data_IF_523723247871
#
_entry.id   IF_523723247871
#
_cell.length_a   1.000
_cell.length_b   1.000
_cell.length_c   1.000
_cell.angle_alpha   90.00
_cell.angle_beta   90.00
_cell.angle_gamma   90.00
#
_symmetry.space_group_name_H-M   'P 1'
#
loop_
_entity.id
_entity.type
_entity.pdbx_description
1 polymer ?
#
# COMPACT_ATOMS: atom_id res chain seq x y z
N UNK A 1 -62.97 -14.85 12.36
CA UNK A 1 -61.84 -14.89 12.76
C UNK A 1 -61.32 -16.22 11.78
N UNK A 2 -60.73 -15.51 10.53
CA UNK A 2 -60.01 -16.05 9.21
C UNK A 2 -58.37 -15.82 9.56
N UNK A 3 -58.07 -17.15 8.96
CA UNK A 3 -56.32 -17.49 9.31
C UNK A 3 -56.29 -17.43 7.57
N UNK A 4 -55.67 -16.75 7.39
CA UNK A 4 -54.57 -15.97 6.06
C UNK A 4 -53.48 -16.97 6.31
N UNK A 5 -53.32 -18.29 5.36
CA UNK A 5 -51.65 -18.74 5.00
C UNK A 5 -51.22 -18.52 3.89
N UNK A 6 -50.07 -17.85 4.15
CA UNK A 6 -48.90 -17.10 3.42
C UNK A 6 -48.02 -17.87 2.35
N UNK A 7 -48.08 -18.37 1.42
CA UNK A 7 -47.28 -19.44 0.79
C UNK A 7 -46.20 -18.90 0.14
N UNK A 8 -44.80 -19.22 1.29
CA UNK A 8 -43.58 -18.42 0.47
C UNK A 8 -43.36 -19.18 -0.29
N UNK A 9 -43.14 -18.78 -2.06
CA UNK A 9 -42.53 -19.76 -2.97
C UNK A 9 -40.88 -19.75 -2.87
N UNK A 10 -40.34 -20.60 -2.79
CA UNK A 10 -38.57 -21.16 -2.78
C UNK A 10 -38.35 -20.94 -4.22
N UNK A 11 -37.51 -19.76 -4.78
CA UNK A 11 -36.73 -19.54 -5.91
C UNK A 11 -35.76 -20.95 -5.80
N UNK A 12 -35.62 -21.34 -6.87
CA UNK A 12 -34.87 -22.15 -7.26
C UNK A 12 -33.68 -21.53 -7.75
N UNK A 13 -32.56 -21.97 -7.35
CA UNK A 13 -30.84 -20.99 -7.94
C UNK A 13 -31.14 -22.27 -9.31
N UNK A 14 -31.13 -21.54 -10.92
CA UNK A 14 -30.92 -22.10 -11.77
C UNK A 14 -29.08 -22.09 -12.13
N UNK A 15 -28.69 -23.09 -12.57
CA UNK A 15 -27.37 -23.82 -13.02
C UNK A 15 -27.21 -23.03 -13.75
N UNK A 16 -25.53 -22.13 -13.23
CA UNK A 16 -24.68 -21.23 -14.36
C UNK A 16 -23.97 -21.97 -14.98
N UNK A 17 -24.31 -22.24 -16.58
CA UNK A 17 -23.89 -22.56 -17.97
C UNK A 17 -22.47 -21.93 -18.01
N UNK A 18 -21.09 -22.84 -17.55
CA UNK A 18 -20.05 -22.70 -18.03
C UNK A 18 -19.41 -22.61 -19.09
N UNK A 19 -19.58 -21.07 -19.89
CA UNK A 19 -18.79 -20.70 -21.01
C UNK A 19 -17.38 -20.78 -21.23
N UNK A 20 -16.73 -21.75 -21.63
CA UNK A 20 -15.25 -21.75 -21.95
C UNK A 20 -15.15 -20.87 -22.92
N UNK A 21 -15.10 -19.43 -22.54
CA UNK A 21 -14.12 -18.56 -23.27
C UNK A 21 -12.71 -19.02 -23.60
N UNK A 22 -12.43 -18.56 -25.08
CA UNK A 22 -11.03 -19.09 -25.14
C UNK A 22 -9.98 -17.89 -24.64
N UNK A 23 -8.53 -18.33 -24.43
CA UNK A 23 -7.81 -17.70 -23.61
C UNK A 23 -7.34 -16.05 -24.42
N UNK A 24 -8.38 -15.46 -24.55
CA UNK A 24 -7.78 -13.92 -24.93
C UNK A 24 -7.20 -13.29 -23.77
N UNK A 25 -5.96 -13.90 -23.70
CA UNK A 25 -4.99 -12.54 -22.99
C UNK A 25 -4.19 -11.71 -23.67
N UNK A 26 -5.01 -10.73 -22.64
CA UNK A 26 -4.78 -9.18 -23.35
C UNK A 26 -3.18 -8.86 -23.92
N UNK A 27 -3.38 -8.60 -25.14
CA UNK A 27 -2.21 -8.49 -25.60
C UNK A 27 -1.29 -7.23 -24.58
N UNK A 28 -0.30 -7.73 -24.34
CA UNK A 28 0.64 -6.93 -23.62
C UNK A 28 2.34 -6.79 -24.32
N UNK A 29 2.55 -5.45 -24.66
CA UNK A 29 3.52 -4.82 -25.33
C UNK A 29 4.96 -5.29 -24.84
N UNK A 30 5.65 -5.74 -25.21
CA UNK A 30 7.28 -6.18 -24.37
C UNK A 30 7.96 -4.87 -24.15
N UNK A 31 7.81 -4.70 -22.38
CA UNK A 31 8.49 -3.77 -21.73
C UNK A 31 9.86 -3.78 -22.01
N UNK A 32 10.36 -2.55 -22.10
CA UNK A 32 11.63 -2.36 -22.09
C UNK A 32 12.21 -2.22 -21.05
N UNK A 33 12.84 -2.89 -20.35
CA UNK A 33 13.98 -2.42 -18.78
C UNK A 33 14.37 -0.93 -19.10
N UNK A 34 13.99 -0.34 -18.24
CA UNK A 34 14.70 1.04 -17.67
C UNK A 34 15.90 1.50 -16.93
N UNK A 35 15.68 1.04 -15.78
CA UNK A 35 16.71 0.76 -14.74
C UNK A 35 17.86 -0.50 -14.61
N UNK A 36 18.72 -0.21 -13.95
CA UNK A 36 20.05 -1.00 -14.00
C UNK A 36 19.39 -2.34 -13.15
N UNK A 37 20.04 -3.51 -13.25
CA UNK A 37 19.75 -4.82 -12.51
C UNK A 37 21.08 -4.27 -11.19
N UNK A 38 20.06 -5.09 -9.85
CA UNK A 38 20.89 -5.02 -8.89
C UNK A 38 20.19 -4.14 -7.93
N UNK A 39 21.35 -4.10 -6.27
CA UNK A 39 20.45 -3.67 -5.44
C UNK A 39 20.22 -2.14 -5.29
N UNK A 40 18.78 -1.27 -5.09
CA UNK A 40 18.89 0.05 -5.53
C UNK A 40 18.40 0.59 -4.17
N UNK A 41 18.70 2.35 -3.71
CA UNK A 41 18.22 3.04 -2.58
C UNK A 41 18.01 4.36 -3.03
N UNK A 42 17.17 4.71 -2.19
CA UNK A 42 17.24 5.94 -2.28
C UNK A 42 17.24 6.75 -0.60
N UNK A 43 17.96 7.70 -0.14
CA UNK A 43 18.91 7.91 0.59
C UNK A 43 18.79 9.14 1.78
N UNK A 44 18.56 9.28 2.73
CA UNK A 44 18.32 10.52 3.78
C UNK A 44 17.35 11.03 2.76
N UNK A 45 16.42 11.27 2.30
CA UNK A 45 15.06 12.02 1.39
C UNK A 45 14.07 12.76 2.82
N UNK A 46 14.92 14.42 2.68
CA UNK A 46 14.16 15.35 3.54
C UNK A 46 12.91 15.75 3.07
N UNK A 47 12.18 16.16 4.09
CA UNK A 47 11.20 17.03 3.64
C UNK A 47 10.35 18.28 4.40
N UNK A 48 9.42 18.37 4.75
CA UNK A 48 8.90 19.83 5.16
C UNK A 48 8.98 20.05 6.49
N UNK A 49 9.54 18.33 6.92
CA UNK A 49 9.67 18.45 8.22
C UNK A 49 10.87 18.46 8.98
N UNK A 50 11.43 19.55 9.73
CA UNK A 50 12.63 19.79 9.71
C UNK A 50 13.06 18.71 10.93
N UNK A 51 15.04 17.74 10.29
CA UNK A 51 15.22 16.54 11.04
C UNK A 51 14.73 15.49 10.97
N UNK A 52 13.56 15.26 9.84
CA UNK A 52 13.16 13.99 9.78
C UNK A 52 13.66 13.45 8.53
N UNK A 53 14.33 12.69 7.98
CA UNK A 53 14.63 12.11 6.87
C UNK A 53 14.13 10.60 6.19
N UNK A 54 13.97 9.99 4.96
CA UNK A 54 13.62 9.03 4.87
C UNK A 54 14.36 7.71 3.85
N UNK A 55 14.93 6.53 4.26
CA UNK A 55 15.44 6.00 3.12
C UNK A 55 15.08 4.49 3.17
N UNK A 56 14.98 4.05 1.54
CA UNK A 56 14.42 3.05 1.07
C UNK A 56 15.46 2.52 0.57
N UNK A 57 15.58 0.87 0.65
CA UNK A 57 16.51 -0.04 -0.03
C UNK A 57 15.51 -1.12 -0.01
N UNK A 58 15.95 -1.97 -1.38
CA UNK A 58 15.85 -3.12 -1.88
C UNK A 58 17.00 -3.72 -2.69
N UNK A 59 17.22 -5.40 -2.70
CA UNK A 59 18.14 -5.94 -3.07
C UNK A 59 17.99 -6.02 -4.67
N UNK A 60 16.74 -5.50 -5.22
CA UNK A 60 17.03 -5.40 -6.74
C UNK A 60 16.06 -4.30 -7.01
N UNK A 61 15.89 -3.28 -8.23
CA UNK A 61 15.34 -2.12 -8.86
C UNK A 61 14.43 -3.06 -9.85
N UNK A 62 14.67 -4.03 -10.38
CA UNK A 62 14.12 -4.96 -11.96
C UNK A 62 13.72 -6.41 -10.88
N UNK A 63 11.84 -6.66 -11.95
CA UNK A 63 11.85 -7.80 -10.35
C UNK A 63 10.79 -8.63 -12.16
N UNK A 64 11.05 -9.94 -11.95
CA UNK A 64 9.91 -10.84 -13.00
C UNK A 64 9.34 -10.72 -12.40
N UNK A 65 7.75 -10.58 -13.44
CA UNK A 65 6.17 -11.20 -13.11
C UNK A 65 6.20 -11.80 -12.01
N UNK A 66 5.28 -11.73 -10.97
CA UNK A 66 5.33 -12.39 -9.49
C UNK A 66 6.17 -13.15 -8.87
N UNK A 67 7.42 -12.58 -9.13
CA UNK A 67 8.08 -11.91 -7.56
C UNK A 67 8.10 -11.66 -6.72
N UNK A 68 8.30 -12.09 -5.43
CA UNK A 68 8.01 -11.52 -3.93
C UNK A 68 9.42 -10.81 -3.98
N UNK A 69 9.57 -9.96 -3.57
CA UNK A 69 10.26 -8.89 -2.95
C UNK A 69 10.14 -8.07 -1.46
N UNK A 70 11.46 -7.77 -0.41
CA UNK A 70 10.96 -7.05 0.02
C UNK A 70 11.61 -5.64 0.40
N UNK A 71 11.15 -4.57 0.64
CA UNK A 71 12.03 -3.29 0.99
C UNK A 71 11.82 -2.73 2.09
N UNK A 72 13.15 -2.13 2.27
CA UNK A 72 13.53 -1.94 3.65
C UNK A 72 13.15 -0.58 4.10
N UNK A 73 12.44 -0.15 4.72
CA UNK A 73 12.51 1.60 5.04
C UNK A 73 12.92 1.70 6.35
N UNK A 74 13.35 2.90 6.50
CA UNK A 74 13.82 3.87 7.36
C UNK A 74 13.21 5.49 8.20
N UNK A 75 12.68 4.89 8.58
CA UNK A 75 12.32 6.82 9.17
C UNK A 75 13.55 7.40 10.25
N UNK A 76 13.91 8.53 10.08
CA UNK A 76 15.04 8.97 11.22
C UNK A 76 14.58 10.25 11.53
N UNK A 77 14.13 10.82 13.03
CA UNK A 77 13.90 11.45 13.43
C UNK A 77 14.96 12.49 14.38
N UNK A 78 16.06 13.20 13.84
CA UNK A 78 17.07 14.20 14.64
C UNK A 78 16.85 14.58 15.98
N UNK A 79 15.48 14.90 16.17
CA UNK A 79 15.09 15.38 17.83
C UNK A 79 13.45 14.94 17.91
N UNK A 80 13.51 15.28 19.06
CA UNK A 80 12.02 14.81 19.47
C UNK A 80 10.74 16.10 18.98
N UNK A 81 9.88 15.22 18.05
CA UNK A 81 8.85 16.38 17.58
C UNK A 81 7.20 16.05 17.99
N UNK A 82 6.83 17.40 18.19
CA UNK A 82 5.36 16.92 18.57
C UNK A 82 4.91 16.84 17.01
N UNK A 83 3.95 16.19 17.22
CA UNK A 83 3.00 15.55 15.76
C UNK A 83 1.12 15.76 16.51
N UNK A 84 0.30 17.17 15.87
CA UNK A 84 -0.70 17.06 16.11
C UNK A 84 -1.41 16.06 14.71
N UNK A 85 -1.97 14.65 15.04
CA UNK A 85 -2.85 14.06 14.27
C UNK A 85 -4.13 14.36 14.23
N UNK A 86 -4.92 14.89 13.75
CA UNK A 86 -6.17 15.80 13.68
C UNK A 86 -7.20 14.46 14.01
N UNK A 87 -8.28 14.95 14.22
CA UNK A 87 -9.52 13.83 14.85
C UNK A 87 -10.08 13.50 12.81
N UNK A 88 -9.90 11.94 12.87
CA UNK A 88 -10.38 11.52 11.93
C UNK A 88 -11.84 11.51 11.63
N UNK A 89 -12.43 12.20 12.63
CA UNK A 89 -14.27 12.17 12.12
C UNK A 89 -15.11 10.98 12.14
N UNK A 90 -14.43 10.17 13.35
CA UNK A 90 -14.58 8.57 12.99
C UNK A 90 -14.71 7.89 11.18
N UNK A 91 -13.87 8.44 10.67
CA UNK A 91 -12.84 7.73 9.36
C UNK A 91 -12.22 6.29 9.93
N UNK A 92 -12.11 5.22 9.38
CA UNK A 92 -10.91 4.31 9.53
C UNK A 92 -9.86 4.54 9.14
N UNK A 93 -8.95 4.41 9.42
CA UNK A 93 -7.34 4.47 9.00
C UNK A 93 -6.81 3.39 10.18
N UNK A 94 -5.01 3.68 9.61
CA UNK A 94 -4.25 2.86 10.48
C UNK A 94 -4.48 2.12 11.42
N UNK A 95 -4.29 1.00 12.13
CA UNK A 95 -4.61 0.44 12.69
C UNK A 95 -3.47 0.48 13.92
N UNK A 96 -2.29 0.71 13.54
CA UNK A 96 -0.95 0.63 14.74
C UNK A 96 -1.14 1.75 15.57
N UNK A 97 -1.88 2.89 15.46
CA UNK A 97 -2.30 3.56 16.86
C UNK A 97 -1.05 4.73 16.61
N UNK A 98 -0.92 5.65 16.29
CA UNK A 98 0.41 7.26 16.55
C UNK A 98 0.81 6.87 18.05
N UNK A 99 2.05 6.10 18.04
CA UNK A 99 2.87 6.35 19.19
C UNK A 99 4.12 7.55 19.20
N UNK A 100 4.99 7.01 19.61
CA UNK A 100 6.67 7.67 20.06
C UNK A 100 7.00 7.27 18.57
N UNK A 101 7.58 5.92 18.27
CA UNK A 101 8.24 5.31 17.05
C UNK A 101 7.60 6.57 15.85
N UNK A 102 8.81 6.68 15.46
CA UNK A 102 8.34 7.65 14.09
C UNK A 102 7.77 6.82 12.95
N UNK A 103 8.18 5.39 13.41
CA UNK A 103 7.59 4.40 11.98
C UNK A 103 6.24 4.41 12.24
N UNK A 104 5.30 4.81 13.26
CA UNK A 104 4.17 4.53 13.22
C UNK A 104 3.47 5.87 12.93
N UNK A 105 4.22 6.86 12.24
CA UNK A 105 3.75 7.90 11.15
C UNK A 105 3.79 7.56 9.75
N UNK A 106 4.36 6.49 9.21
CA UNK A 106 4.75 6.27 7.71
C UNK A 106 3.62 5.32 7.31
N UNK A 107 3.45 5.98 5.84
CA UNK A 107 2.74 5.20 5.10
C UNK A 107 3.14 4.44 3.79
N UNK A 108 3.01 3.47 3.12
CA UNK A 108 3.74 3.18 2.38
C UNK A 108 2.62 2.24 1.00
N UNK A 109 2.73 2.39 -0.50
CA UNK A 109 2.11 1.99 -1.31
C UNK A 109 3.47 1.73 -2.67
N UNK A 110 2.65 1.01 -3.40
CA UNK A 110 3.74 0.35 -4.20
C UNK A 110 2.45 0.72 -5.26
N UNK A 111 2.34 1.50 -6.62
CA UNK A 111 2.13 1.95 -7.74
C UNK A 111 2.69 2.39 -8.39
N UNK A 112 1.62 2.23 -9.60
CA UNK A 112 1.94 2.92 -11.21
C UNK A 112 1.17 2.57 -12.31
N UNK A 113 1.46 2.73 -13.57
CA UNK A 113 0.92 2.62 -14.55
C UNK A 113 1.76 1.38 -15.16
N UNK A 114 1.02 0.20 -15.61
CA UNK A 114 1.52 -0.82 -16.72
C UNK A 114 2.09 -0.33 -18.05
N UNK A 115 3.08 -1.34 -18.75
CA UNK A 115 3.15 -0.81 -19.95
C UNK A 115 1.79 -0.57 -21.05
N UNK A 116 1.13 -1.23 -20.48
CA UNK A 116 -0.20 -1.51 -21.30
C UNK A 116 -1.45 -0.19 -20.83
N UNK A 117 -0.77 0.62 -20.08
CA UNK A 117 -1.56 1.45 -19.61
C UNK A 117 -2.93 1.26 -18.22
N UNK A 118 -2.51 0.17 -17.91
CA UNK A 118 -3.21 -0.34 -16.65
C UNK A 118 -2.66 0.06 -15.35
N UNK A 119 -3.57 0.99 -14.47
CA UNK A 119 -2.66 0.89 -12.80
C UNK A 119 -2.86 -0.14 -12.10
N UNK A 120 -2.09 0.11 -11.37
CA UNK A 120 -1.52 -1.30 -10.42
C UNK A 120 -1.32 -0.67 -8.91
N UNK A 121 -1.38 -1.35 -8.07
CA UNK A 121 -1.06 -0.85 -6.53
C UNK A 121 -1.21 -2.16 -5.75
N UNK A 122 -0.11 -1.65 -4.80
CA UNK A 122 -0.11 -2.81 -3.37
C UNK A 122 -0.51 -1.67 -2.30
N UNK A 123 -1.29 -1.91 -1.69
CA UNK A 123 -1.17 -1.49 -0.27
C UNK A 123 -1.93 -2.35 0.67
N UNK A 124 -0.91 -2.09 1.86
CA UNK A 124 -2.10 -2.95 3.58
C UNK A 124 -2.43 -1.76 4.02
N UNK A 125 -4.27 -1.21 3.09
CA UNK A 125 -4.87 -0.15 3.45
C UNK A 125 -5.67 -1.17 4.67
N UNK A 126 -5.09 -0.83 5.82
CA UNK A 126 -6.30 -2.10 6.75
C UNK A 126 -7.47 -1.25 7.38
N UNK A 127 -8.65 -0.94 6.17
CA UNK A 127 -9.66 -0.22 6.52
C UNK A 127 -10.53 -1.00 7.65
N UNK A 128 -10.69 -0.43 8.54
CA UNK A 128 -11.49 -1.52 10.11
C UNK A 128 -11.19 -0.85 10.81
N UNK A 129 -10.15 -0.50 11.35
CA UNK A 129 -10.15 0.37 12.72
C UNK A 129 -10.03 2.05 12.81
N UNK A 130 -11.01 2.19 13.44
CA UNK A 130 -11.62 3.57 13.91
C UNK A 130 -10.35 4.24 13.91
N UNK A 131 -9.88 5.54 13.48
CA UNK A 131 -8.51 6.13 13.69
C UNK A 131 -9.17 6.78 15.23
N UNK A 132 -7.77 7.87 15.62
CA UNK A 132 -8.18 8.52 16.77
C UNK A 132 -9.98 9.33 16.13
N UNK A 133 -10.68 9.38 17.42
CA UNK A 133 -11.77 10.37 17.21
C UNK A 133 -12.06 11.53 17.57
N UNK A 134 -10.34 12.11 18.18
CA UNK A 134 -10.11 13.27 18.72
C UNK A 134 -8.82 13.31 18.25
N UNK A 135 -8.74 15.02 18.55
CA UNK A 135 -7.32 15.15 18.19
C UNK A 135 -6.30 14.84 19.10
N UNK A 136 -5.15 14.82 18.90
CA UNK A 136 -4.15 14.03 19.91
C UNK A 136 -3.00 14.67 19.28
N UNK A 137 -1.81 15.33 20.36
CA UNK A 137 -0.21 15.38 20.54
C UNK A 137 -0.01 14.41 20.78
N UNK A 138 1.57 14.00 20.01
CA UNK A 138 1.89 12.67 20.07
C UNK A 138 3.56 13.26 20.16
N UNK A 139 4.33 13.37 21.36
CA UNK A 139 5.65 13.52 20.69
C UNK A 139 6.97 12.29 20.49
N UNK A 140 6.91 12.45 19.21
CA UNK A 140 7.69 11.28 18.43
C UNK A 140 9.35 11.54 18.98
N UNK A 141 9.76 10.55 19.40
CA UNK A 141 11.39 10.38 19.78
C UNK A 141 12.29 10.55 18.96
N UNK A 142 13.64 11.06 19.24
CA UNK A 142 14.85 11.41 18.21
C UNK A 142 15.21 10.45 18.10
N UNK A 143 14.79 9.16 17.03
CA UNK A 143 14.93 7.79 17.11
C UNK A 143 15.37 7.57 15.36
N UNK A 144 15.85 6.51 15.27
CA UNK A 144 15.52 5.64 13.63
C UNK A 144 15.14 4.33 14.02
N UNK A 145 13.66 4.38 13.44
CA UNK A 145 13.25 3.12 13.15
C UNK A 145 13.03 2.66 11.89
N UNK A 146 13.23 1.15 11.88
CA UNK A 146 13.12 0.26 10.23
C UNK A 146 12.08 -0.72 10.36
N UNK A 147 11.44 -0.55 9.42
CA UNK A 147 10.34 -1.57 8.69
C UNK A 147 10.84 -2.03 7.48
N UNK A 148 10.05 -3.17 7.20
CA UNK A 148 9.56 -3.79 5.89
C UNK A 148 8.52 -3.90 5.39
N UNK A 149 8.63 -3.87 4.18
CA UNK A 149 7.30 -3.69 3.64
C UNK A 149 8.09 -5.44 2.47
N UNK A 150 6.28 -6.36 3.18
CA UNK A 150 6.71 -7.71 1.99
C UNK A 150 5.54 -7.45 1.04
N UNK A 151 6.45 -7.27 -0.12
CA UNK A 151 5.44 -7.48 -1.41
C UNK A 151 4.94 -8.43 -2.12
N UNK A 152 4.21 -9.11 -3.02
CA UNK A 152 3.60 -10.50 -2.69
C UNK A 152 4.33 -10.71 -4.36
N UNK A 153 4.20 -9.46 -5.41
CA UNK A 153 4.68 -9.16 -6.79
C UNK A 153 3.09 -9.36 -7.27
N UNK A 154 2.24 -9.42 -6.46
CA UNK A 154 0.96 -8.97 -6.60
C UNK A 154 -0.23 -7.78 -6.15
N UNK A 155 -0.81 -7.46 -7.18
CA UNK A 155 -2.01 -6.07 -7.14
C UNK A 155 -2.37 -6.18 -5.56
N UNK A 156 -3.04 -5.26 -4.78
CA UNK A 156 -3.64 -5.57 -3.57
C UNK A 156 -4.83 -4.13 -3.24
N UNK A 157 -5.54 -3.06 -3.25
CA UNK A 157 -5.98 -2.56 -2.52
C UNK A 157 -6.06 -2.58 -1.09
N UNK A 158 -6.33 -3.76 -0.25
CA UNK A 158 -6.67 -4.05 0.83
C UNK A 158 -8.18 -3.74 0.86
N UNK A 159 -8.82 -3.96 2.45
CA UNK A 159 -8.37 -4.27 3.49
C UNK A 159 -8.11 -5.73 3.56
N UNK A 160 -6.90 -5.95 4.96
CA UNK A 160 -6.44 -7.12 4.86
C UNK A 160 -7.84 -7.86 5.86
N UNK A 161 -8.85 -7.41 6.56
CA UNK A 161 -9.51 -7.84 7.15
C UNK A 161 -10.67 -8.26 6.70
N UNK A 162 -10.96 -7.63 5.38
CA UNK A 162 -11.97 -7.93 4.81
C UNK A 162 -12.37 -9.52 4.01
N UNK A 163 -11.32 -10.10 4.28
CA UNK A 163 -10.69 -11.10 3.37
C UNK A 163 -10.95 -10.91 2.04
N UNK A 164 -10.34 -9.71 1.36
CA UNK A 164 -10.25 -8.85 0.21
C UNK A 164 -8.93 -10.10 -0.21
N UNK A 165 -9.40 -10.88 -1.38
CA UNK A 165 -8.59 -12.04 -2.12
C UNK A 165 -7.20 -10.95 -2.48
N UNK A 166 -6.00 -11.12 -3.01
CA UNK A 166 -4.95 -10.15 -3.71
C UNK A 166 -5.43 -10.31 -5.17
N UNK A 167 -5.50 -9.58 -6.03
CA UNK A 167 -5.67 -9.64 -7.24
C UNK A 167 -4.38 -10.13 -8.51
N UNK A 168 -4.28 -9.59 -9.48
CA UNK A 168 -3.42 -10.74 -10.56
C UNK A 168 -1.86 -10.26 -10.05
N UNK A 169 -1.16 -10.93 -10.74
CA UNK A 169 0.32 -10.62 -10.78
C UNK A 169 0.49 -9.05 -11.06
N UNK A 170 1.94 -7.90 -11.06
CA UNK A 170 1.77 -6.74 -11.59
C UNK A 170 1.96 -6.86 -12.48
N UNK A 171 1.24 -6.73 -13.52
CA UNK A 171 2.02 -6.20 -15.76
C UNK A 171 3.26 -5.86 -15.51
N UNK A 172 3.52 -6.50 -16.54
CA UNK A 172 5.28 -5.36 -16.80
C UNK A 172 4.71 -3.96 -16.67
N UNK A 173 6.05 -3.49 -16.61
CA UNK A 173 5.83 -1.47 -16.33
C UNK A 173 6.92 -0.84 -14.93
N UNK A 174 6.79 0.35 -15.52
CA UNK A 174 7.58 0.71 -13.90
C UNK A 174 6.47 1.29 -13.05
N UNK A 175 6.95 1.07 -11.38
CA UNK A 175 6.56 1.34 -10.41
C UNK A 175 7.21 2.36 -9.69
N UNK A 176 6.87 2.79 -8.64
CA UNK A 176 7.04 3.50 -7.36
C UNK A 176 7.37 2.71 -6.11
N UNK A 177 8.00 2.70 -5.46
CA UNK A 177 7.49 1.72 -3.93
C UNK A 177 7.76 3.61 -2.92
N UNK A 178 6.69 3.92 -2.91
CA UNK A 178 6.29 4.89 -1.89
C UNK A 178 6.37 5.03 -0.77
N UNK A 179 7.16 5.86 0.27
CA UNK A 179 7.01 5.85 1.60
C UNK A 179 6.98 7.12 2.10
N UNK A 180 5.76 7.67 2.92
CA UNK A 180 5.50 9.42 2.84
C UNK A 180 5.60 8.94 4.78
N UNK A 181 6.12 9.93 5.24
CA UNK A 181 6.17 10.11 6.78
C UNK A 181 5.39 11.19 6.71
N UNK A 182 3.95 11.01 7.62
CA UNK A 182 3.08 12.21 7.95
C UNK A 182 2.97 12.28 9.08
N UNK A 183 3.60 14.11 8.97
CA UNK A 183 3.39 15.34 10.16
C UNK A 183 1.93 16.14 10.10
N UNK A 184 1.09 15.59 9.20
CA UNK A 184 -0.26 16.24 8.66
C UNK A 184 0.12 17.74 8.76
N UNK A 185 -0.83 18.72 10.39
CA UNK A 185 -0.21 20.18 9.60
C UNK A 185 1.43 20.72 9.84
N UNK A 186 1.89 19.47 10.44
CA UNK A 186 3.52 19.97 10.66
C UNK A 186 4.32 19.36 9.27
N UNK A 187 4.18 18.92 8.08
CA UNK A 187 4.28 18.30 7.14
C UNK A 187 4.62 16.96 6.87
N UNK A 188 5.30 16.95 5.59
CA UNK A 188 5.68 15.40 5.16
C UNK A 188 7.45 14.91 4.87
N UNK A 189 7.51 13.93 4.75
CA UNK A 189 8.57 13.58 4.02
C UNK A 189 8.04 12.58 2.93
N UNK A 190 8.35 12.67 1.87
CA UNK A 190 8.36 11.42 0.92
C UNK A 190 9.17 11.05 0.34
N UNK A 191 9.46 9.81 0.35
CA UNK A 191 10.57 9.17 -0.66
C UNK A 191 10.05 7.87 -1.41
N UNK A 192 10.61 7.89 -2.60
CA UNK A 192 10.48 7.52 -4.13
C UNK A 192 11.50 6.60 -4.51
N UNK A 193 11.46 4.97 -4.61
CA UNK A 193 11.81 3.76 -5.01
C UNK A 193 11.55 3.48 -6.09
N UNK A 194 12.18 4.32 -7.44
CA UNK A 194 11.59 3.56 -8.84
C UNK A 194 11.82 1.88 -8.52
N UNK A 195 10.39 1.28 -9.46
CA UNK A 195 11.20 -0.23 -9.37
C UNK A 195 10.41 -0.64 -11.19
N UNK A 196 11.04 -1.49 -11.37
CA UNK A 196 10.30 -2.66 -12.89
C UNK A 196 9.98 -3.71 -12.75
N UNK A 197 8.57 -4.15 -13.46
CA UNK A 197 8.34 -5.51 -13.01
C UNK A 197 8.70 -5.58 -15.23
N UNK A 198 9.08 -6.69 -14.95
CA UNK A 198 9.43 -6.88 -16.89
C UNK A 198 8.79 -8.97 -16.65
N UNK A 199 8.80 -9.22 -17.58
CA UNK A 199 8.55 -10.62 -18.08
C UNK A 199 9.11 -11.67 -17.60
#
# INVERSE_FOLDING_TARGET
MRLVIAVVALAACEPSTVVSGGDDEPYHPPYTQTLPDGPCAVENVSGTIPGVTLSIRADSCVYTRGTQAMFRYEVTTAAATAITVPDSGGGCGDCSGHNADPASFTRWVIAGTSAGGEDQQYCICDVGCCAPTQIQTVTVDATRSVETIQWMGRTWQGPSDTNNEMGGYFLPGRYTVDVTFQGYAQGMVHAQLPIEIVD
#
